data_IF_309380240567
#
_entry.id   IF_309380240567
#
_cell.length_a   1.000
_cell.length_b   1.000
_cell.length_c   1.000
_cell.angle_alpha   90.00
_cell.angle_beta   90.00
_cell.angle_gamma   90.00
#
_symmetry.space_group_name_H-M   'P 1'
#
loop_
_entity.id
_entity.type
_entity.pdbx_description
1 polymer ?
#
# COMPACT_ATOMS: atom_id res chain seq x y z
N UNK A 1 -23.70 -4.00 3.42
CA UNK A 1 -22.22 -5.15 3.10
C UNK A 1 -20.83 -4.30 2.70
N UNK A 2 -20.26 -4.53 3.59
CA UNK A 2 -18.96 -3.28 3.43
C UNK A 2 -17.62 -4.89 3.31
N UNK A 3 -17.37 -5.06 2.06
CA UNK A 3 -16.19 -6.50 2.27
C UNK A 3 -15.21 -6.01 2.28
N UNK A 4 -14.63 -4.80 2.60
CA UNK A 4 -13.35 -4.31 3.16
C UNK A 4 -13.38 -3.59 4.18
N UNK A 5 -13.04 -4.19 5.19
CA UNK A 5 -12.59 -4.08 6.48
C UNK A 5 -11.98 -2.32 6.29
N UNK A 6 -12.01 -1.10 7.00
CA UNK A 6 -11.95 0.24 6.90
C UNK A 6 -11.64 0.85 8.05
N UNK A 7 -12.02 0.17 9.44
CA UNK A 7 -11.52 0.85 10.62
C UNK A 7 -10.14 -0.48 11.08
N UNK A 8 -9.26 -0.50 10.75
CA UNK A 8 -7.50 -1.10 11.07
C UNK A 8 -7.75 -0.44 12.57
N UNK A 9 -7.12 -1.29 13.51
CA UNK A 9 -6.34 -1.12 14.49
C UNK A 9 -5.05 -1.64 13.80
N UNK A 10 -3.41 -0.41 14.54
CA UNK A 10 -2.62 -0.61 14.07
C UNK A 10 -2.14 -2.23 14.33
N UNK A 11 -2.17 -2.78 15.54
CA UNK A 11 -1.54 -4.22 15.56
C UNK A 11 -2.20 -5.10 14.73
N UNK A 12 -3.78 -4.86 14.51
CA UNK A 12 -4.42 -5.60 13.57
C UNK A 12 -4.26 -5.52 11.97
N UNK A 13 -3.35 -4.08 11.83
CA UNK A 13 -3.07 -4.16 10.36
C UNK A 13 -1.77 -4.19 9.94
N UNK A 14 -0.74 -4.74 11.27
CA UNK A 14 0.44 -5.28 11.16
C UNK A 14 0.31 -6.88 10.66
N UNK A 15 -0.75 -7.46 10.76
CA UNK A 15 -0.76 -8.90 10.45
C UNK A 15 -1.31 -9.05 9.40
N UNK A 16 -0.81 -10.35 8.71
CA UNK A 16 -1.48 -10.55 7.50
C UNK A 16 -3.25 -10.95 7.75
N UNK A 17 -3.60 -9.88 6.61
CA UNK A 17 -4.87 -10.39 6.51
C UNK A 17 -5.25 -10.90 4.71
N UNK A 18 -6.82 -10.70 4.62
CA UNK A 18 -7.19 -11.69 3.37
C UNK A 18 -6.85 -10.76 2.13
N UNK A 19 -6.90 -9.18 2.80
CA UNK A 19 -7.08 -7.87 1.90
C UNK A 19 -5.69 -8.05 1.20
N UNK A 20 -4.48 -8.45 2.04
CA UNK A 20 -2.62 -8.47 1.42
C UNK A 20 -2.83 -9.57 0.52
N UNK A 21 -3.47 -10.86 1.14
CA UNK A 21 -3.81 -11.89 -0.58
C UNK A 21 -4.19 -11.24 -1.42
N UNK A 22 -5.21 -10.67 -1.29
CA UNK A 22 -6.10 -9.90 -2.76
C UNK A 22 -4.91 -9.05 -3.68
N UNK A 23 -4.14 -8.65 -2.80
CA UNK A 23 -3.37 -7.37 -2.93
C UNK A 23 -2.33 -8.15 -3.70
N UNK A 24 -1.64 -9.08 -3.30
CA UNK A 24 -0.58 -9.77 -3.66
C UNK A 24 -0.98 -10.23 -5.04
N UNK A 25 -2.07 -11.29 -5.15
CA UNK A 25 -2.99 -11.35 -6.40
C UNK A 25 -2.92 -10.45 -7.29
N UNK A 26 -3.46 -9.12 -7.12
CA UNK A 26 -4.16 -8.63 -8.05
C UNK A 26 -2.42 -7.87 -8.38
N UNK A 27 -1.22 -7.72 -7.90
CA UNK A 27 -0.32 -7.57 -7.99
C UNK A 27 0.31 -7.94 -9.48
N UNK A 28 0.64 -8.95 -8.63
CA UNK A 28 1.23 -10.14 -9.94
C UNK A 28 0.15 -9.90 -11.39
N UNK A 29 -1.00 -9.50 -11.28
CA UNK A 29 -1.62 -9.44 -12.32
C UNK A 29 -1.76 -8.00 -13.07
N UNK A 30 -1.49 -7.28 -12.43
CA UNK A 30 -0.97 -5.48 -12.58
C UNK A 30 0.29 -5.74 -13.38
N UNK A 31 1.31 -6.17 -13.10
CA UNK A 31 2.41 -5.88 -13.53
C UNK A 31 2.39 -6.71 -15.14
N UNK A 32 1.85 -8.11 -15.26
CA UNK A 32 1.79 -9.01 -16.36
C UNK A 32 0.95 -8.29 -16.87
N UNK A 33 -0.38 -6.96 -17.09
CA UNK A 33 -1.28 -7.00 -17.58
C UNK A 33 -0.62 -5.26 -17.96
N UNK A 34 0.28 -4.65 -17.01
CA UNK A 34 0.83 -3.65 -17.26
C UNK A 34 2.08 -3.49 -18.80
N UNK A 35 2.76 -4.91 -17.79
CA UNK A 35 4.31 -5.08 -18.69
C UNK A 35 3.90 -5.55 -20.40
N UNK A 36 2.83 -6.56 -20.79
CA UNK A 36 2.69 -6.88 -21.94
C UNK A 36 1.80 -5.30 -22.68
N UNK A 37 0.75 -5.06 -22.14
CA UNK A 37 -0.23 -4.10 -22.57
C UNK A 37 0.37 -2.85 -22.96
N UNK A 38 1.65 -2.51 -22.61
CA UNK A 38 2.86 -1.53 -22.81
C UNK A 38 3.44 -1.91 -24.13
N UNK A 39 3.99 -2.89 -24.18
CA UNK A 39 4.90 -3.46 -25.11
C UNK A 39 4.26 -4.08 -26.32
N UNK A 40 3.04 -4.33 -26.24
CA UNK A 40 1.81 -3.94 -27.54
C UNK A 40 0.91 -2.64 -27.43
N UNK A 41 1.35 -2.27 -26.69
CA UNK A 41 0.63 -0.94 -27.42
C UNK A 41 1.60 0.02 -28.13
N UNK A 42 3.30 -0.29 -27.56
CA UNK A 42 4.47 0.29 -28.19
C UNK A 42 4.51 -0.32 -29.92
N UNK A 43 3.77 -1.23 -30.13
CA UNK A 43 3.73 -2.14 -31.26
C UNK A 43 2.13 -1.11 -32.21
N UNK A 44 1.76 -0.41 -32.33
CA UNK A 44 -0.24 0.14 -32.27
C UNK A 44 -0.92 -0.69 -32.27
N UNK A 45 -0.48 -1.73 -31.61
CA UNK A 45 -2.05 -2.65 -31.46
C UNK A 45 -3.24 -2.49 -30.11
N UNK A 46 -4.21 -2.78 -30.74
CA UNK A 46 -5.46 -2.25 -29.97
C UNK A 46 -5.23 -2.97 -29.16
N UNK A 47 -4.69 -4.13 -28.95
CA UNK A 47 -5.08 -5.73 -28.28
C UNK A 47 -4.29 -4.71 -26.31
N UNK A 48 -2.89 -3.71 -27.28
CA UNK A 48 -1.81 -3.36 -26.20
C UNK A 48 -2.65 -2.51 -25.15
N UNK A 49 -3.46 -1.85 -26.11
CA UNK A 49 -3.94 -0.80 -25.34
C UNK A 49 -5.17 -1.09 -24.38
N UNK A 50 -5.88 -2.00 -24.76
CA UNK A 50 -7.00 -2.59 -23.51
C UNK A 50 -6.38 -3.55 -22.68
N UNK A 51 -5.12 -4.44 -22.44
CA UNK A 51 -4.80 -4.51 -21.84
C UNK A 51 -3.91 -3.89 -20.47
N UNK A 52 -3.76 -2.57 -21.39
CA UNK A 52 -2.81 -1.32 -20.63
C UNK A 52 -3.88 -0.80 -19.55
N UNK A 53 -5.36 -0.71 -19.97
CA UNK A 53 -6.75 -0.58 -19.50
C UNK A 53 -6.80 -1.32 -18.37
N UNK A 54 -6.85 -2.66 -18.63
CA UNK A 54 -7.23 -3.70 -17.45
C UNK A 54 -5.65 -3.62 -16.54
N UNK A 55 -4.65 -3.32 -16.72
CA UNK A 55 -3.72 -3.11 -15.77
C UNK A 55 -3.65 -1.73 -15.08
N UNK A 56 -4.22 -1.01 -15.16
CA UNK A 56 -4.31 0.28 -14.34
C UNK A 56 -5.62 0.33 -13.86
N UNK A 57 -6.41 -0.64 -14.16
CA UNK A 57 -7.75 -0.67 -13.33
C UNK A 57 -8.07 -1.75 -12.72
N UNK A 58 -6.82 -3.05 -13.02
CA UNK A 58 -6.19 -3.36 -11.35
C UNK A 58 -5.58 -2.89 -10.69
N UNK A 59 -4.15 -2.42 -10.84
CA UNK A 59 -3.77 -1.74 -9.90
C UNK A 59 -4.37 -0.50 -9.31
N UNK A 60 -5.16 0.13 -10.09
CA UNK A 60 -6.33 1.13 -9.11
C UNK A 60 -7.14 0.55 -8.12
N UNK A 61 -7.45 -0.88 -7.77
CA UNK A 61 -8.26 -1.98 -7.82
C UNK A 61 -7.51 -1.94 -5.93
N UNK A 62 -6.32 -2.85 -6.67
CA UNK A 62 -5.71 -2.93 -5.19
C UNK A 62 -5.02 -1.80 -4.86
N UNK A 63 -4.91 -0.69 -4.81
CA UNK A 63 -4.25 0.45 -4.08
C UNK A 63 -5.87 0.75 -3.16
N UNK A 64 -6.91 0.48 -3.88
CA UNK A 64 -8.50 0.86 -2.82
C UNK A 64 -8.41 -0.21 -1.99
N UNK A 65 -8.14 -1.40 -2.23
CA UNK A 65 -8.13 -2.56 -1.16
C UNK A 65 -7.08 -1.93 0.01
N UNK A 66 -5.80 -1.72 -0.76
CA UNK A 66 -4.72 -1.80 0.44
C UNK A 66 -4.78 -0.48 1.31
N UNK A 67 -5.39 0.74 0.77
CA UNK A 67 -5.34 1.80 1.22
C UNK A 67 -5.67 2.14 2.81
N UNK A 68 -6.78 1.74 2.68
CA UNK A 68 -7.35 2.09 4.13
C UNK A 68 -6.19 1.63 5.83
N UNK A 69 -5.16 0.26 4.86
CA UNK A 69 -4.53 -0.38 6.13
C UNK A 69 -3.10 0.14 6.21
N UNK A 70 -2.92 0.84 5.04
CA UNK A 70 -1.50 1.44 4.94
C UNK A 70 -1.82 2.81 5.91
N UNK A 71 -2.88 3.02 5.88
CA UNK A 71 -3.24 4.83 6.35
C UNK A 71 -2.95 4.46 7.86
N UNK A 72 -4.08 3.02 8.08
CA UNK A 72 -4.05 3.10 9.95
C UNK A 72 -2.27 2.68 10.49
N UNK A 73 -1.40 1.84 9.84
CA UNK A 73 -0.31 1.84 9.91
C UNK A 73 0.81 2.94 10.24
N UNK A 74 0.64 3.47 9.09
CA UNK A 74 1.45 5.05 9.02
C UNK A 74 1.13 6.06 9.96
N UNK A 75 0.05 6.09 10.66
CA UNK A 75 -0.35 6.96 11.85
C UNK A 75 0.24 6.36 13.24
N UNK A 76 0.42 5.10 13.30
CA UNK A 76 1.55 4.38 14.60
C UNK A 76 2.45 4.86 14.42
N UNK A 77 3.17 4.39 12.89
CA UNK A 77 4.33 4.48 13.05
C UNK A 77 4.81 5.97 13.21
N UNK A 78 4.66 7.34 12.79
CA UNK A 78 4.26 8.46 12.71
C UNK A 78 4.21 8.98 13.96
N UNK A 79 3.54 8.57 15.20
CA UNK A 79 3.15 8.51 16.80
C UNK A 79 4.74 8.18 17.34
N UNK A 80 5.18 6.85 17.07
CA UNK A 80 6.28 6.17 17.19
C UNK A 80 7.74 7.10 17.01
N UNK A 81 7.41 7.57 15.24
CA UNK A 81 8.61 8.21 15.39
C UNK A 81 8.83 9.61 15.93
N UNK A 82 7.82 10.32 16.54
CA UNK A 82 7.72 11.76 17.17
C UNK A 82 8.45 11.40 18.38
N UNK A 83 7.62 10.41 18.85
CA UNK A 83 8.10 9.69 20.09
C UNK A 83 10.23 9.64 20.28
N UNK A 84 10.41 8.89 19.31
CA UNK A 84 11.79 8.74 19.17
C UNK A 84 12.69 10.05 19.27
N UNK A 85 12.00 10.68 18.40
CA UNK A 85 12.87 12.53 18.39
C UNK A 85 12.75 13.00 19.60
N UNK A 86 11.41 13.00 20.15
CA UNK A 86 11.36 13.83 21.69
C UNK A 86 12.74 13.03 22.45
N UNK A 87 12.80 11.79 22.74
CA UNK A 87 13.85 10.66 23.53
C UNK A 87 14.73 11.19 22.99
N UNK A 88 15.27 11.24 22.05
CA UNK A 88 16.48 11.65 21.43
C UNK A 88 16.98 13.18 21.24
N UNK A 89 16.21 14.52 21.35
CA UNK A 89 16.16 15.77 21.71
C UNK A 89 16.51 15.51 23.36
N UNK A 90 15.53 15.06 24.08
CA UNK A 90 16.16 15.17 25.55
C UNK A 90 17.43 14.29 25.91
N UNK A 91 17.70 13.47 25.55
CA UNK A 91 19.22 12.94 25.34
C UNK A 91 20.17 13.74 25.07
N UNK A 92 20.27 14.35 24.11
CA UNK A 92 20.99 15.65 23.54
C UNK A 92 21.04 16.65 24.37
N UNK A 93 19.95 16.83 24.69
CA UNK A 93 19.76 18.62 25.44
C UNK A 93 20.80 17.75 26.86
N UNK A 94 20.93 16.55 27.26
CA UNK A 94 21.31 16.16 28.65
C UNK A 94 20.54 16.42 29.78
N UNK A 95 19.11 16.74 29.30
CA UNK A 95 18.04 16.89 30.24
C UNK A 95 17.35 15.00 30.54
N UNK A 96 18.13 14.61 31.53
CA UNK A 96 17.96 13.09 32.00
C UNK A 96 17.20 12.05 31.22
N UNK A 97 17.93 11.57 30.98
CA UNK A 97 17.36 10.05 30.61
C UNK A 97 16.96 9.37 31.81
N UNK A 98 15.92 9.43 32.79
CA UNK A 98 14.77 8.88 33.80
C UNK A 98 13.43 8.21 32.85
#
# INVERSE_FOLDING_TARGET
>A
MSWIQRGWTPEEADNWSREDWIAACLSVLAYLLIAMGAALSLLAMQVGFVLLLGGIASTWLMYYVIDPKLRAISSDYERKQKEYLRRVEKLTRWEKAE
#
